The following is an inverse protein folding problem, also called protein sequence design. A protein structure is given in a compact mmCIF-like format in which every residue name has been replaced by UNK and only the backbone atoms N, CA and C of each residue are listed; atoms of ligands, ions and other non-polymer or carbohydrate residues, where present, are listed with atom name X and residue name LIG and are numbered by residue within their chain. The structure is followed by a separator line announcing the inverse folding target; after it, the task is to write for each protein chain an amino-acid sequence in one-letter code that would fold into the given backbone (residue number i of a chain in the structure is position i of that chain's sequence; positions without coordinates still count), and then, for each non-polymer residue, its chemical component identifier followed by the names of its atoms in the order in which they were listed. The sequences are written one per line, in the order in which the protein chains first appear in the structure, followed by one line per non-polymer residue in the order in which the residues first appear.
data_IF_921051785216
#
_entry.id   IF_921051785216
#
_cell.length_a   1.000
_cell.length_b   1.000
_cell.length_c   1.000
_cell.angle_alpha   90.00
_cell.angle_beta   90.00
_cell.angle_gamma   90.00
#
_symmetry.space_group_name_H-M   'P 1'
#
loop_
_entity.id
_entity.type
_entity.pdbx_description
1 polymer ?
#
# COMPACT_ATOMS: atom_id res chain seq x y z
N UNK A 1 19.61 -10.12 -8.13
CA UNK A 1 19.27 -9.08 -7.24
C UNK A 1 18.13 -8.50 -7.75
N UNK A 2 16.98 -8.35 -7.06
CA UNK A 2 15.04 -7.65 -7.63
C UNK A 2 15.35 -5.77 -7.28
N UNK A 3 14.59 -5.39 -8.05
CA UNK A 3 14.00 -4.48 -6.91
C UNK A 3 13.31 -4.04 -6.57
N UNK A 4 13.86 -3.45 -5.08
CA UNK A 4 12.64 -2.91 -4.18
C UNK A 4 11.01 -3.02 -4.49
N UNK A 5 10.44 -2.92 -4.31
CA UNK A 5 9.26 -2.95 -4.33
C UNK A 5 7.72 -2.77 -3.18
N UNK A 6 6.85 -1.82 -3.16
CA UNK A 6 6.12 -1.65 -2.25
C UNK A 6 4.45 -1.71 -2.50
N UNK A 7 3.88 -2.50 -1.65
CA UNK A 7 2.48 -2.81 -1.67
C UNK A 7 1.69 -1.34 -1.47
N UNK A 8 0.55 -1.37 -2.26
CA UNK A 8 -0.14 -0.09 -1.92
C UNK A 8 -1.83 -0.34 -1.99
N UNK A 9 -2.39 -0.33 -1.35
CA UNK A 9 -4.35 -0.42 -0.75
C UNK A 9 -5.14 0.36 -0.51
N UNK A 10 -5.92 0.68 -1.01
CA UNK A 10 -6.82 1.63 -0.60
C UNK A 10 -7.59 1.12 0.59
N UNK A 11 -7.82 1.78 1.50
CA UNK A 11 -8.98 1.41 2.71
C UNK A 11 -9.40 0.36 3.06
N UNK A 12 -10.67 0.61 1.61
CA UNK A 12 -11.99 -0.33 1.59
C UNK A 12 -11.33 -1.24 1.88
N UNK A 13 -10.37 -1.93 0.87
CA UNK A 13 -10.06 -3.52 0.35
C UNK A 13 -8.94 -3.94 2.11
N UNK A 14 -8.30 -3.52 2.70
CA UNK A 14 -7.71 -3.68 3.84
C UNK A 14 -7.66 -5.29 4.05
N UNK A 15 -9.30 -5.81 4.55
CA UNK A 15 -9.91 -7.16 4.95
C UNK A 15 -9.47 -7.61 3.88
N UNK A 16 -9.54 -7.55 2.66
CA UNK A 16 -9.60 -8.41 1.83
C UNK A 16 -8.25 -8.69 1.82
N UNK A 17 -7.20 -7.81 1.49
CA UNK A 17 -5.76 -7.82 1.10
C UNK A 17 -5.48 -8.90 2.40
N UNK A 18 -5.55 -8.44 3.59
CA UNK A 18 -5.48 -9.06 4.53
C UNK A 18 -5.33 -10.63 4.83
N UNK A 19 -6.93 -11.28 4.13
CA UNK A 19 -7.20 -12.33 4.01
C UNK A 19 -6.71 -13.08 2.81
N UNK A 20 -6.24 -12.19 1.63
CA UNK A 20 -5.41 -12.79 0.65
C UNK A 20 -3.70 -13.36 1.39
N UNK A 21 -3.47 -12.32 1.81
CA UNK A 21 -2.02 -12.79 2.35
C UNK A 21 -2.09 -13.39 3.55
N UNK A 22 -2.92 -14.35 4.11
CA UNK A 22 -3.01 -15.18 4.60
C UNK A 22 -2.95 -16.94 3.91
N UNK A 23 -3.61 -16.57 3.27
CA UNK A 23 -4.65 -17.72 2.10
C UNK A 23 -2.81 -17.87 1.37
N UNK A 24 -2.40 -16.65 0.95
CA UNK A 24 -0.76 -17.11 0.52
C UNK A 24 0.18 -17.38 1.11
N UNK A 25 0.07 -17.64 2.29
CA UNK A 25 1.17 -17.98 3.33
C UNK A 25 2.13 -16.93 3.83
N UNK A 26 1.47 -15.47 3.40
CA UNK A 26 2.29 -14.27 4.30
C UNK A 26 1.21 -13.35 5.63
N UNK A 27 1.14 -13.78 6.26
CA UNK A 27 0.45 -13.16 7.38
C UNK A 27 1.22 -11.79 7.81
N UNK A 28 0.82 -10.86 8.22
CA UNK A 28 1.07 -9.69 8.60
C UNK A 28 2.28 -9.20 7.19
N UNK A 29 2.07 -9.81 5.90
CA UNK A 29 2.40 -8.71 4.55
C UNK A 29 2.05 -7.13 4.82
N UNK A 30 3.18 -6.42 4.52
CA UNK A 30 3.40 -5.13 4.79
C UNK A 30 2.92 -4.34 3.61
N UNK A 31 2.11 -3.40 3.26
CA UNK A 31 1.60 -1.99 2.53
C UNK A 31 1.19 -0.97 3.21
N UNK A 32 1.51 -0.05 2.09
CA UNK A 32 1.18 1.30 2.80
C UNK A 32 -0.52 1.31 2.30
N UNK A 33 -1.43 1.95 3.17
CA UNK A 33 -2.46 2.09 3.04
C UNK A 33 -3.16 3.88 2.64
N UNK A 34 -3.81 3.94 1.72
CA UNK A 34 -4.32 5.40 0.99
C UNK A 34 -5.54 5.42 0.79
N UNK A 35 -6.31 6.61 1.20
CA UNK A 35 -7.82 7.06 0.66
C UNK A 35 -8.15 6.22 -0.68
N UNK A 36 -9.18 5.76 -0.73
CA UNK A 36 -10.16 5.34 -2.15
C UNK A 36 -10.93 6.64 -2.25
N UNK A 37 -11.55 6.92 -3.43
CA UNK A 37 -11.34 5.97 -5.21
C UNK A 37 -10.02 6.73 -5.68
N UNK A 38 -8.93 5.80 -6.06
CA UNK A 38 -7.66 6.00 -7.16
C UNK A 38 -8.10 6.86 -8.46
N UNK A 39 -8.65 6.18 -9.24
CA UNK A 39 -9.89 6.39 -10.63
C UNK A 39 -9.99 8.00 -10.80
N UNK A 40 -10.62 8.00 -9.73
CA UNK A 40 -11.25 9.37 -9.61
C UNK A 40 -10.56 10.52 -9.63
N UNK A 41 -9.37 10.29 -8.92
CA UNK A 41 -8.37 11.53 -8.14
C UNK A 41 -8.33 12.46 -9.03
N UNK A 42 -7.49 13.49 -8.57
CA UNK A 42 -7.12 14.88 -9.02
C UNK A 42 -5.63 14.36 -9.42
N UNK A 43 -4.83 14.72 -10.21
CA UNK A 43 -3.36 14.73 -9.91
C UNK A 43 -2.52 14.93 -8.54
N UNK A 44 -3.12 15.92 -8.21
CA UNK A 44 -2.72 16.63 -6.40
C UNK A 44 -3.45 15.54 -5.49
N UNK A 45 -4.31 15.36 -5.60
CA UNK A 45 -4.57 14.09 -4.72
C UNK A 45 -3.87 12.74 -4.54
N UNK A 46 -3.87 12.60 -5.74
CA UNK A 46 -2.66 11.46 -6.51
C UNK A 46 -1.32 11.57 -5.31
N UNK A 47 -0.97 12.76 -5.73
CA UNK A 47 0.21 13.49 -4.99
C UNK A 47 0.36 13.26 -3.72
N UNK A 48 -0.81 13.67 -2.94
CA UNK A 48 -1.04 13.57 -1.79
C UNK A 48 -0.72 12.01 -1.12
N UNK A 49 -1.49 11.56 -2.07
CA UNK A 49 -1.43 9.84 -1.26
C UNK A 49 0.03 8.98 -2.04
N UNK A 50 0.88 9.35 -2.85
CA UNK A 50 2.42 9.07 -3.27
C UNK A 50 2.68 10.08 -2.01
N UNK A 51 3.04 10.93 -1.61
CA UNK A 51 3.69 11.23 -0.07
C UNK A 51 3.43 10.33 1.28
N UNK A 52 2.14 10.27 1.14
CA UNK A 52 2.00 9.57 2.09
C UNK A 52 2.42 7.56 2.09
N UNK A 53 2.41 7.30 0.91
CA UNK A 53 3.08 5.86 0.99
C UNK A 53 4.36 5.97 0.96
N UNK A 54 5.17 7.02 0.19
CA UNK A 54 6.53 7.41 0.47
C UNK A 54 7.22 7.49 1.98
N UNK A 55 6.34 7.83 2.77
CA UNK A 55 6.10 8.13 4.49
C UNK A 55 6.34 6.55 5.02
N UNK A 56 5.78 5.59 4.48
CA UNK A 56 5.41 4.31 4.98
C UNK A 56 6.41 3.18 4.79
N UNK A 57 7.27 3.80 3.37
CA UNK A 57 8.26 3.17 3.07
C UNK A 57 9.11 3.29 4.44
N UNK A 58 9.45 3.51 4.98
CA UNK A 58 10.72 4.05 6.30
C UNK A 58 10.12 2.77 7.11
N UNK A 59 9.15 2.52 7.22
CA UNK A 59 8.65 1.09 8.08
C UNK A 59 8.59 -0.08 7.56
N UNK A 60 8.50 -0.17 6.08
CA UNK A 60 7.88 -1.57 5.23
C UNK A 60 9.22 -2.49 4.36
N UNK A 61 10.38 -0.95 3.85
CA UNK A 61 10.78 -1.53 2.99
C UNK A 61 12.34 -1.30 3.54
N UNK A 62 13.00 -0.95 4.58
CA UNK A 62 14.28 0.25 4.83
C UNK A 62 14.61 -0.60 6.31
N UNK A 63 14.25 -1.88 6.58
CA UNK A 63 14.37 -2.69 8.26
C UNK A 63 16.24 -2.23 8.35
#
# INVERSE_FOLDING_TARGET
MGTPAVGVMTRNFVSAADLMAKVLGMPGYAYAIIDHPVSSATDKELEARALQTMAAIDTQILL
#
